data_IF_180843177003
#
_entry.id   IF_180843177003
#
_cell.length_a   1.000
_cell.length_b   1.000
_cell.length_c   1.000
_cell.angle_alpha   90.00
_cell.angle_beta   90.00
_cell.angle_gamma   90.00
#
_symmetry.space_group_name_H-M   'P 1'
#
loop_
_entity.id
_entity.type
_entity.pdbx_description
1 polymer ?
#
# COMPACT_ATOMS: atom_id res chain seq x y z
N UNK A 1 -13.75 19.09 -9.57
CA UNK A 1 -13.47 17.70 -9.17
C UNK A 1 -13.03 16.70 -10.13
N UNK A 2 -12.07 16.44 -10.12
CA UNK A 2 -11.71 15.03 -11.08
C UNK A 2 -13.39 14.00 -10.26
N UNK A 3 -13.58 13.86 -11.94
CA UNK A 3 -14.91 12.54 -11.46
C UNK A 3 -14.02 11.46 -10.78
N UNK A 4 -14.36 10.22 -10.14
CA UNK A 4 -14.08 8.88 -9.54
C UNK A 4 -12.87 8.21 -10.73
N UNK A 5 -14.17 8.10 -12.39
CA UNK A 5 -13.75 7.33 -13.16
C UNK A 5 -11.89 8.06 -13.40
N UNK A 6 -11.44 9.62 -13.44
CA UNK A 6 -10.31 9.67 -14.26
C UNK A 6 -9.31 9.44 -12.89
N UNK A 7 -9.86 9.59 -11.95
CA UNK A 7 -9.01 8.92 -10.42
C UNK A 7 -8.67 7.47 -10.65
N UNK A 8 -9.53 6.42 -10.69
CA UNK A 8 -9.59 5.01 -11.11
C UNK A 8 -8.62 4.38 -12.05
N UNK A 9 -8.50 5.13 -13.26
CA UNK A 9 -7.74 5.06 -14.51
C UNK A 9 -5.96 5.13 -13.68
N UNK A 10 -5.58 6.26 -12.95
CA UNK A 10 -4.35 6.48 -12.14
C UNK A 10 -4.09 5.18 -11.46
N UNK A 11 -4.41 4.05 -11.34
CA UNK A 11 -4.37 3.23 -10.02
C UNK A 11 -4.13 1.94 -11.23
N UNK A 12 -2.67 1.48 -10.79
CA UNK A 12 -2.80 0.35 -11.26
C UNK A 12 -3.37 -0.50 -11.88
N UNK A 13 -4.66 -1.32 -11.24
CA UNK A 13 -5.41 -2.08 -11.00
C UNK A 13 -6.33 -2.11 -11.65
N UNK A 14 -6.59 -0.61 -12.31
CA UNK A 14 -7.64 -0.67 -13.32
C UNK A 14 -6.93 -0.15 -14.60
N UNK A 15 -5.60 -0.28 -14.98
CA UNK A 15 -5.14 0.18 -15.94
C UNK A 15 -5.27 -1.13 -16.96
N UNK A 16 -5.31 -0.27 -18.16
CA UNK A 16 -5.49 -1.22 -19.45
C UNK A 16 -7.32 -1.42 -19.88
N UNK A 17 -8.20 -1.23 -18.59
CA UNK A 17 -9.44 -1.19 -18.79
C UNK A 17 -9.75 0.16 -20.34
N UNK A 18 -11.13 -0.44 -21.00
CA UNK A 18 -11.88 0.32 -21.35
C UNK A 18 -12.90 1.15 -20.96
N UNK A 19 -13.22 2.07 -21.16
CA UNK A 19 -14.09 3.34 -20.83
C UNK A 19 -15.19 2.94 -20.73
N UNK A 20 -16.07 1.83 -21.65
CA UNK A 20 -17.12 0.53 -20.89
C UNK A 20 -16.86 0.16 -19.90
N UNK A 21 -15.66 -0.87 -19.73
CA UNK A 21 -15.26 -1.91 -18.88
C UNK A 21 -15.41 -0.64 -17.32
N UNK A 22 -14.76 0.23 -17.30
CA UNK A 22 -14.47 0.92 -16.56
C UNK A 22 -15.96 1.38 -15.76
N UNK A 23 -16.39 2.29 -17.03
CA UNK A 23 -18.27 2.64 -16.90
C UNK A 23 -19.10 1.55 -15.95
N UNK A 24 -19.00 0.62 -16.67
CA UNK A 24 -19.49 -0.88 -16.04
C UNK A 24 -19.27 -1.41 -14.47
N UNK A 25 -17.66 -1.24 -14.26
CA UNK A 25 -17.47 -1.28 -12.58
C UNK A 25 -17.89 -0.24 -11.61
N UNK A 26 -17.65 1.05 -12.20
CA UNK A 26 -18.45 1.96 -11.92
C UNK A 26 -19.88 1.85 -11.08
N UNK A 27 -20.48 1.48 -12.45
CA UNK A 27 -21.90 1.33 -12.11
C UNK A 27 -22.60 0.29 -10.98
N UNK A 28 -21.68 -0.83 -11.09
CA UNK A 28 -22.21 -2.71 -10.45
C UNK A 28 -21.36 -2.42 -9.37
N UNK A 29 -20.23 -2.12 -8.78
CA UNK A 29 -19.63 -2.18 -7.10
C UNK A 29 -19.68 -0.89 -6.63
N UNK A 30 -19.91 -1.55 -4.91
CA UNK A 30 -20.53 -0.39 -4.08
C UNK A 30 -19.36 0.27 -3.57
N UNK A 31 -18.62 1.27 -3.89
CA UNK A 31 -17.52 1.59 -3.56
C UNK A 31 -18.07 2.43 -2.23
N UNK A 32 -17.10 2.18 -1.27
CA UNK A 32 -16.99 3.39 0.43
C UNK A 32 -16.13 4.25 -0.09
N UNK A 33 -16.72 5.87 0.37
CA UNK A 33 -15.87 6.94 0.12
C UNK A 33 -15.31 7.24 1.58
N UNK A 34 -14.26 7.29 2.05
CA UNK A 34 -14.11 8.10 3.36
C UNK A 34 -13.32 9.12 3.51
N UNK A 35 -13.49 10.33 3.86
CA UNK A 35 -12.62 11.49 4.27
C UNK A 35 -11.73 11.42 5.29
N UNK A 36 -10.79 12.02 5.26
CA UNK A 36 -9.96 11.90 6.81
C UNK A 36 -9.08 13.36 6.94
N UNK A 37 -9.42 14.02 7.81
CA UNK A 37 -8.37 14.84 8.57
C UNK A 37 -6.90 14.62 8.75
N UNK A 38 -6.39 16.10 9.17
CA UNK A 38 -4.82 15.62 9.69
C UNK A 38 -4.75 14.89 11.08
N UNK A 39 -3.71 13.75 10.97
CA UNK A 39 -3.52 12.64 11.86
C UNK A 39 -4.64 12.26 12.43
N UNK A 40 -5.57 11.75 11.37
CA UNK A 40 -6.66 10.82 11.44
C UNK A 40 -6.16 9.52 11.01
N UNK A 41 -6.45 8.08 11.61
CA UNK A 41 -6.01 6.99 11.25
C UNK A 41 -6.88 6.15 10.40
N UNK A 42 -6.02 5.95 9.02
CA UNK A 42 -6.64 5.33 7.38
C UNK A 42 -7.43 4.22 8.18
N UNK A 43 -6.14 2.99 8.45
CA UNK A 43 -5.84 1.61 9.15
C UNK A 43 -4.99 1.67 10.25
N UNK A 44 -5.05 0.53 11.44
CA UNK A 44 -4.51 0.17 12.20
C UNK A 44 -3.93 -0.88 11.91
N UNK A 45 -2.52 -1.18 12.59
CA UNK A 45 -2.14 -2.35 12.84
C UNK A 45 -2.70 -3.06 13.71
N UNK A 46 -2.93 -4.71 12.73
CA UNK A 46 -3.79 -5.67 13.37
C UNK A 46 -4.89 -5.60 12.81
N UNK A 47 -5.75 -4.51 12.68
CA UNK A 47 -6.95 -4.25 12.13
C UNK A 47 -7.42 -5.52 10.70
N UNK A 48 -8.26 -5.77 10.83
CA UNK A 48 -8.40 -7.11 9.76
C UNK A 48 -8.55 -6.56 8.63
N UNK A 49 -8.49 -6.93 7.27
CA UNK A 49 -7.96 -6.45 5.53
C UNK A 49 -9.54 -6.82 5.64
N UNK A 50 -10.65 -6.43 5.46
CA UNK A 50 -11.97 -6.70 4.87
C UNK A 50 -12.12 -6.29 3.37
N UNK A 51 -11.65 -5.02 2.87
CA UNK A 51 -11.92 -3.84 2.07
C UNK A 51 -10.75 -4.20 1.74
N UNK A 52 -10.47 -3.86 0.07
CA UNK A 52 -9.04 -3.18 -0.23
C UNK A 52 -9.34 -1.75 0.04
N UNK A 53 -8.27 -0.59 0.45
CA UNK A 53 -8.81 0.32 0.60
C UNK A 53 -7.36 1.42 -0.29
N UNK A 54 -8.13 1.96 -1.25
CA UNK A 54 -6.94 2.87 -1.71
C UNK A 54 -7.41 4.58 -1.34
N UNK A 55 -5.92 4.88 -1.67
CA UNK A 55 -5.94 6.61 -1.15
C UNK A 55 -6.08 7.22 -3.04
N UNK A 56 -7.28 7.78 -2.99
CA UNK A 56 -7.43 8.44 -4.31
C UNK A 56 -6.66 10.19 -3.90
N UNK A 57 -6.59 10.33 -3.23
CA UNK A 57 -6.08 12.11 -2.73
C UNK A 57 -5.22 12.28 -1.18
N UNK A 58 -4.36 13.17 -1.31
CA UNK A 58 -3.48 13.83 0.02
C UNK A 58 -2.33 12.66 0.46
N UNK A 59 -2.06 12.94 1.26
CA UNK A 59 -0.34 12.22 1.61
C UNK A 59 -0.72 11.54 3.30
N UNK A 60 0.03 10.48 2.77
CA UNK A 60 -0.25 9.50 4.13
C UNK A 60 1.21 9.14 4.55
N UNK A 61 1.52 8.64 6.53
CA UNK A 61 2.55 8.24 6.75
C UNK A 61 2.54 7.07 7.30
N UNK A 62 3.59 5.76 7.18
CA UNK A 62 3.49 4.64 8.26
C UNK A 62 4.68 4.83 9.07
N UNK A 63 4.33 3.99 9.94
CA UNK A 63 5.56 4.12 11.14
C UNK A 63 5.91 2.38 11.51
N UNK A 64 7.03 1.75 11.55
CA UNK A 64 7.36 0.88 12.07
C UNK A 64 8.50 0.79 12.81
N UNK A 65 8.08 -0.05 14.00
CA UNK A 65 9.77 0.18 14.63
C UNK A 65 10.21 -1.41 15.14
N UNK A 66 11.60 -0.83 15.72
CA UNK A 66 12.35 -2.01 15.45
C UNK A 66 11.81 -2.75 16.52
N UNK A 67 12.18 -4.10 17.11
CA UNK A 67 11.34 -4.87 18.76
C UNK A 67 11.88 -4.46 19.62
N UNK A 68 12.95 -3.59 19.62
CA UNK A 68 13.84 -3.02 21.26
C UNK A 68 14.00 -1.54 20.73
N UNK A 69 12.51 -0.53 19.82
CA UNK A 69 12.49 0.35 19.55
C UNK A 69 13.67 1.07 19.67
N UNK A 70 14.79 0.48 19.37
CA UNK A 70 16.17 1.03 18.83
C UNK A 70 16.26 1.92 17.32
N UNK A 71 15.04 1.68 16.83
CA UNK A 71 14.90 2.56 15.39
C UNK A 71 13.72 2.47 15.32
N UNK A 72 13.32 3.27 13.93
CA UNK A 72 11.98 3.68 13.27
C UNK A 72 12.05 4.12 11.85
N UNK A 73 11.17 3.03 11.29
CA UNK A 73 11.14 3.94 9.68
C UNK A 73 10.02 4.56 9.62
N UNK A 74 10.07 5.91 8.84
CA UNK A 74 9.19 5.95 8.65
C UNK A 74 8.84 6.57 7.45
N UNK A 75 7.55 6.15 6.40
CA UNK A 75 7.18 5.88 5.22
C UNK A 75 6.32 7.14 4.66
N UNK A 76 6.49 8.00 3.62
CA UNK A 76 5.60 9.04 3.61
C UNK A 76 4.97 8.50 2.35
N UNK A 77 3.53 8.45 2.01
CA UNK A 77 3.07 7.62 0.93
C UNK A 77 2.00 9.12 0.25
N UNK A 78 2.35 8.95 -1.29
CA UNK A 78 1.80 10.23 -2.33
C UNK A 78 -0.26 8.94 -2.86
N UNK A 79 -0.84 10.00 -3.17
CA UNK A 79 -1.44 9.02 -3.46
C UNK A 79 -1.62 9.66 -5.25
N UNK A 80 -1.94 8.37 -5.78
CA UNK A 80 -2.74 7.34 -5.67
C UNK A 80 -2.11 6.09 -5.12
N UNK A 81 -2.62 5.13 -4.58
CA UNK A 81 -1.51 3.90 -3.75
C UNK A 81 -2.93 3.34 -2.90
N UNK A 82 -2.67 2.00 -3.18
CA UNK A 82 -3.30 0.58 -3.18
C UNK A 82 -2.73 0.52 -1.55
N UNK A 83 -3.53 0.62 -0.60
CA UNK A 83 -3.00 0.07 0.97
C UNK A 83 -3.08 -1.16 1.29
N UNK A 84 -1.62 -1.68 1.41
CA UNK A 84 -1.39 -3.29 1.41
C UNK A 84 -2.44 -4.21 0.88
N UNK A 85 -2.30 -4.33 -0.35
CA UNK A 85 -3.08 -5.09 -1.11
C UNK A 85 -2.80 -6.66 -0.80
N UNK A 86 -1.65 -6.45 -0.40
CA UNK A 86 -1.14 -8.41 -0.42
C UNK A 86 -1.60 -8.76 0.40
N UNK A 87 -2.09 -8.30 1.98
CA UNK A 87 -2.83 -8.56 2.95
C UNK A 87 -4.38 -8.57 3.05
N UNK A 88 -4.65 -8.14 2.03
CA UNK A 88 -6.72 -8.14 1.58
C UNK A 88 -6.94 -10.14 1.52
N UNK A 89 -6.43 -11.13 1.13
CA UNK A 89 -5.91 -12.25 1.13
C UNK A 89 -5.07 -12.66 1.79
N UNK A 90 -5.96 -14.25 2.00
CA UNK A 90 -4.06 -15.36 2.54
C UNK A 90 -5.01 -15.79 3.84
N UNK A 91 -3.85 -16.36 4.80
CA UNK A 91 -4.14 -16.86 5.89
C UNK A 91 -4.23 -15.42 7.08
N UNK A 92 -3.81 -14.42 6.91
CA UNK A 92 -3.55 -13.62 7.98
C UNK A 92 -4.15 -12.26 7.18
N UNK A 93 -5.39 -12.35 6.92
CA UNK A 93 -5.86 -10.57 6.74
C UNK A 93 -5.86 -9.42 7.18
N UNK A 94 -4.74 -8.99 7.87
CA UNK A 94 -4.72 -7.69 8.63
C UNK A 94 -3.58 -7.04 8.62
N UNK A 95 -4.00 -6.11 8.38
CA UNK A 95 -2.56 -4.81 8.29
C UNK A 95 -1.54 -4.64 9.13
N UNK A 96 -0.49 -4.93 8.97
CA UNK A 96 0.80 -4.79 8.89
C UNK A 96 1.56 -3.76 10.28
N UNK A 97 1.10 -2.38 9.56
CA UNK A 97 1.13 -1.24 9.71
C UNK A 97 -0.20 0.09 9.59
N UNK A 98 0.31 0.92 10.80
CA UNK A 98 -0.79 2.25 10.61
C UNK A 98 -0.33 2.81 10.09
N UNK A 99 -1.49 3.56 9.21
CA UNK A 99 -1.50 4.29 8.01
C UNK A 99 -2.19 5.72 8.72
N UNK A 100 -1.12 6.57 9.06
CA UNK A 100 -1.99 7.88 9.50
C UNK A 100 -2.32 9.54 8.32
N UNK A 101 -3.08 9.73 8.06
CA UNK A 101 -3.50 10.97 7.09
C UNK A 101 -2.56 12.18 7.65
N UNK A 102 -1.29 12.96 6.70
CA UNK A 102 -0.47 14.28 6.92
C UNK A 102 -1.61 15.38 6.98
N UNK A 103 -2.47 15.38 6.09
CA UNK A 103 -3.50 16.64 5.93
C UNK A 103 -4.89 16.09 5.56
N UNK A 104 -5.37 16.34 4.82
CA UNK A 104 -6.92 15.88 4.47
C UNK A 104 -6.28 14.98 3.17
N UNK A 105 -7.24 13.80 3.31
CA UNK A 105 -6.81 12.41 2.36
C UNK A 105 -8.58 11.79 2.31
N UNK A 106 -8.50 11.28 0.99
CA UNK A 106 -9.67 10.65 0.72
C UNK A 106 -8.90 9.21 -0.08
N UNK A 107 -10.26 8.29 1.11
CA UNK A 107 -9.91 6.80 -0.02
C UNK A 107 -11.73 6.46 -0.36
N UNK A 108 -11.30 5.65 -1.01
CA UNK A 108 -12.31 4.59 -1.74
C UNK A 108 -11.66 3.25 -0.64
N UNK A 109 -12.90 2.32 -1.09
CA UNK A 109 -12.50 1.03 -0.37
C UNK A 109 -13.78 0.48 -1.01
N UNK A 110 -13.54 -0.96 -1.38
CA UNK A 110 -13.51 -1.79 -2.27
C UNK A 110 -14.13 -3.13 -1.39
N UNK A 111 -15.10 -3.66 -1.47
CA UNK A 111 -15.30 -4.85 -0.55
C UNK A 111 -14.54 -6.36 -1.12
N UNK A 112 -14.51 -7.28 -0.53
CA UNK A 112 -13.98 -8.71 -1.34
C UNK A 112 -14.98 -9.39 -1.91
N UNK A 113 -16.63 -9.41 -1.42
CA UNK A 113 -17.17 -10.02 -2.57
C UNK A 113 -17.13 -9.23 -3.80
N UNK A 114 -17.25 -7.82 -3.73
CA UNK A 114 -17.24 -6.54 -5.05
C UNK A 114 -16.05 -7.04 -5.82
N UNK A 115 -14.99 -7.19 -5.22
CA UNK A 115 -13.41 -7.47 -6.27
C UNK A 115 -13.49 -8.46 -6.74
N UNK A 116 -13.73 -9.86 -6.32
CA UNK A 116 -13.69 -10.54 -6.37
C UNK A 116 -14.84 -11.01 -8.07
N UNK A 117 -16.55 -10.31 -8.08
CA UNK A 117 -16.75 -10.21 -9.62
C UNK A 117 -16.08 -9.51 -10.00
N UNK A 118 -15.52 -8.55 -9.43
CA UNK A 118 -14.76 -7.74 -11.13
C UNK A 118 -13.80 -8.30 -11.23
N UNK A 119 -12.80 -9.20 -10.51
CA UNK A 119 -11.67 -10.12 -11.31
C UNK A 119 -12.63 -11.08 -12.10
N UNK A 120 -13.45 -11.81 -11.82
CA UNK A 120 -13.98 -13.21 -12.27
C UNK A 120 -14.73 -11.90 -14.14
N UNK A 121 -15.42 -11.46 -14.10
CA UNK A 121 -16.05 -10.28 -15.33
C UNK A 121 -14.53 -9.66 -15.98
N UNK A 122 -13.90 -9.02 -15.46
CA UNK A 122 -12.89 -8.38 -16.34
C UNK A 122 -11.52 -9.02 -16.10
N UNK A 123 -11.32 -9.74 -17.74
CA UNK A 123 -9.57 -10.21 -16.86
C UNK A 123 -8.63 -9.90 -17.09
N UNK A 124 -8.95 -8.42 -17.29
CA UNK A 124 -7.22 -7.46 -17.45
C UNK A 124 -7.47 -6.96 -15.77
N UNK A 125 -8.66 -6.82 -15.11
CA UNK A 125 -8.04 -6.22 -13.77
C UNK A 125 -7.63 -7.69 -13.20
N UNK A 126 -7.96 -8.87 -13.02
CA UNK A 126 -7.33 -9.68 -12.80
C UNK A 126 -6.24 -10.08 -13.00
N UNK A 127 -6.20 -9.78 -14.27
CA UNK A 127 -4.44 -9.76 -14.05
C UNK A 127 -3.83 -8.91 -13.50
N UNK A 128 -3.86 -7.88 -14.04
CA UNK A 128 -3.10 -6.66 -12.76
C UNK A 128 -3.40 -6.34 -11.57
N UNK A 129 -4.79 -7.29 -10.83
CA UNK A 129 -4.58 -7.92 -9.65
C UNK A 129 -3.34 -9.23 -8.98
N UNK A 130 -3.04 -10.02 -9.97
CA UNK A 130 -2.38 -10.70 -9.46
C UNK A 130 -1.08 -10.26 -10.17
N UNK A 131 -0.20 -9.30 -11.01
CA UNK A 131 0.44 -8.81 -11.03
C UNK A 131 1.21 -7.87 -9.93
N UNK A 132 0.06 -6.97 -9.77
CA UNK A 132 0.78 -6.45 -8.18
C UNK A 132 0.85 -7.18 -7.42
N UNK A 133 0.53 -7.89 -6.84
CA UNK A 133 0.36 -8.63 -5.80
C UNK A 133 2.01 -9.98 -5.80
N UNK A 134 2.10 -10.60 -7.30
CA UNK A 134 3.23 -11.23 -7.42
C UNK A 134 4.10 -10.35 -7.66
N UNK A 135 4.47 -8.96 -8.07
CA UNK A 135 5.45 -8.13 -7.97
C UNK A 135 5.40 -7.61 -6.19
N UNK A 136 4.98 -7.62 -5.58
CA UNK A 136 4.95 -7.19 -3.82
C UNK A 136 5.68 -8.72 -3.62
N UNK A 137 5.53 -9.85 -3.41
CA UNK A 137 5.94 -11.07 -3.12
C UNK A 137 7.36 -11.79 -3.54
N UNK A 138 7.60 -11.08 -5.06
CA UNK A 138 8.86 -11.73 -5.53
C UNK A 138 10.09 -10.30 -5.09
N UNK A 139 9.45 -9.07 -4.88
CA UNK A 139 10.15 -8.20 -3.90
C UNK A 139 10.43 -8.82 -2.51
N UNK A 140 9.45 -8.78 -1.83
CA UNK A 140 9.45 -9.66 -0.39
C UNK A 140 10.74 -10.86 -0.44
N UNK A 141 10.82 -11.41 -1.45
CA UNK A 141 11.43 -12.88 -1.60
C UNK A 141 13.09 -12.11 -1.78
N UNK A 142 13.14 -11.27 -2.75
CA UNK A 142 14.19 -10.98 -3.36
C UNK A 142 15.36 -10.51 -2.50
N UNK A 143 14.72 -9.94 -1.20
CA UNK A 143 15.31 -9.58 0.23
C UNK A 143 15.37 -10.77 0.79
N UNK A 144 14.98 -11.35 1.33
CA UNK A 144 15.67 -12.79 1.84
C UNK A 144 16.32 -13.44 1.66
N UNK A 145 16.63 -13.76 0.12
CA UNK A 145 17.88 -14.38 -0.36
C UNK A 145 19.07 -14.15 -0.41
N UNK A 146 18.93 -12.42 0.16
CA UNK A 146 20.43 -11.81 -0.27
C UNK A 146 21.56 -11.64 0.86
N UNK A 147 22.43 -12.50 0.43
CA UNK A 147 23.24 -12.86 1.74
C UNK A 147 23.35 -11.27 2.41
N UNK A 148 23.96 -11.45 3.50
CA UNK A 148 24.36 -10.20 4.41
C UNK A 148 25.81 -10.16 4.36
N UNK A 149 26.67 -9.12 3.79
CA UNK A 149 27.52 -8.46 3.72
C UNK A 149 28.60 -8.73 4.49
N UNK A 150 29.71 -9.27 4.15
CA UNK A 150 30.80 -9.37 5.23
C UNK A 150 31.25 -8.36 6.35
N UNK A 151 31.46 -6.73 5.58
CA UNK A 151 31.64 -6.52 6.51
C UNK A 151 30.92 -4.93 6.76
N UNK A 152 31.00 -4.32 8.05
CA UNK A 152 30.25 -3.61 8.43
C UNK A 152 29.87 -2.46 7.67
N UNK A 153 30.34 -1.76 6.70
CA UNK A 153 30.46 -0.77 6.25
C UNK A 153 29.58 -0.82 5.25
N UNK A 154 29.22 -2.60 4.31
CA UNK A 154 28.85 -2.78 3.08
C UNK A 154 27.19 -3.68 3.87
N UNK A 155 27.12 -3.74 5.19
CA UNK A 155 25.83 -4.25 5.96
C UNK A 155 25.12 -2.86 6.25
N UNK A 156 25.57 -1.84 6.46
CA UNK A 156 24.79 -0.52 6.76
C UNK A 156 24.73 0.01 5.20
N UNK A 157 25.03 0.15 4.47
CA UNK A 157 24.83 0.27 2.89
C UNK A 157 23.44 -0.32 2.51
N UNK A 158 23.66 -2.19 2.67
CA UNK A 158 22.53 -2.88 2.75
C UNK A 158 21.83 -2.61 3.12
N UNK A 159 21.32 -2.22 4.48
CA UNK A 159 20.53 -1.90 5.27
C UNK A 159 19.76 -0.63 5.16
N UNK A 160 20.63 0.37 4.88
CA UNK A 160 20.12 1.74 3.48
C UNK A 160 19.41 1.22 2.62
N UNK A 161 19.78 0.94 1.69
CA UNK A 161 19.20 0.22 0.38
C UNK A 161 18.34 -0.60 0.15
N UNK A 162 18.10 -1.45 1.31
CA UNK A 162 17.07 -2.82 1.21
C UNK A 162 15.93 -1.73 1.96
N UNK A 163 15.57 -0.50 2.80
CA UNK A 163 14.55 0.15 3.22
C UNK A 163 14.41 1.22 2.15
N UNK A 164 15.17 1.82 1.14
CA UNK A 164 14.99 2.71 0.36
C UNK A 164 14.73 2.39 -0.73
N UNK A 165 14.60 1.22 -1.34
CA UNK A 165 14.29 0.41 -2.43
C UNK A 165 12.80 0.65 -2.70
N UNK A 166 12.07 1.12 -2.33
CA UNK A 166 10.68 1.38 -2.27
C UNK A 166 9.98 2.92 -2.89
N UNK A 167 9.69 2.68 -3.93
CA UNK A 167 9.67 4.22 -4.80
C UNK A 167 8.05 4.82 -4.07
N UNK A 168 7.88 4.42 -3.18
CA UNK A 168 6.41 5.08 -2.63
C UNK A 168 6.13 6.59 -2.21
N UNK A 169 7.91 7.23 -1.66
CA UNK A 169 7.74 8.34 -1.54
C UNK A 169 9.17 8.26 -0.08
N UNK A 170 9.08 9.71 0.16
CA UNK A 170 10.19 9.88 1.03
C UNK A 170 10.06 8.58 1.89
N UNK A 171 11.44 8.17 2.61
CA UNK A 171 11.55 7.47 3.77
C UNK A 171 12.26 8.51 5.00
N UNK A 172 12.03 8.28 6.15
CA UNK A 172 13.25 8.70 7.53
C UNK A 172 13.44 7.61 8.39
N UNK A 173 14.84 7.39 8.06
CA UNK A 173 15.17 6.57 9.46
C UNK A 173 15.81 7.18 10.90
N UNK A 174 14.79 7.12 11.89
CA UNK A 174 14.96 7.53 12.98
C UNK A 174 15.78 6.36 13.49
N UNK A 175 16.50 6.63 14.15
CA UNK A 175 18.17 6.07 15.51
C UNK A 175 18.03 6.50 16.40
N UNK A 176 17.71 5.86 17.57
CA UNK A 176 17.75 6.17 19.27
C UNK A 176 19.70 6.17 19.37
N UNK A 177 20.78 7.16 19.52
CA UNK A 177 21.97 6.70 19.85
C UNK A 177 21.56 6.81 21.51
N UNK A 178 21.92 5.61 21.80
CA UNK A 178 21.83 5.05 23.02
C UNK A 178 23.68 6.12 23.85
N UNK A 179 23.45 6.65 24.36
CA UNK A 179 24.43 7.54 24.91
C UNK A 179 25.21 6.31 25.63
N UNK A 180 26.93 5.82 24.76
CA UNK A 180 27.89 4.96 25.40
C UNK A 180 28.37 5.74 27.02
#
# INVERSE_FOLDING_TARGET
MLNLYDKLREIPLFQGLTSDNLMQIIGQTKFSFKKFGKNDIIKKEGEKCDNVAILLSGDVKTIAYADDHGYSIEEYIKAPYIIQLEHFMGLSPHYTRTFTSIGESNTVEIGQSDLMHISDEFIIFRINLLNIVSAIAQKAESKLWRPMPADTRSRIVFFLKSHCLYPTGAKVLRIKMTRL
#
